data_IF_036641229902
#
_entry.id   IF_036641229902
#
_cell.length_a   1.000
_cell.length_b   1.000
_cell.length_c   1.000
_cell.angle_alpha   90.00
_cell.angle_beta   90.00
_cell.angle_gamma   90.00
#
_symmetry.space_group_name_H-M   'P 1'
#
loop_
_entity.id
_entity.type
_entity.pdbx_description
1 polymer ?
#
# COMPACT_ATOMS: atom_id res chain seq x y z
N UNK A 1 -3.88 -14.87 9.78
CA UNK A 1 -5.41 -14.71 9.17
C UNK A 1 -5.63 -13.23 8.79
N UNK A 2 -5.65 -12.13 9.62
CA UNK A 2 -6.44 -11.13 8.71
C UNK A 2 -5.85 -10.51 7.47
N UNK A 3 -4.11 -11.07 7.57
CA UNK A 3 -3.65 -10.33 6.12
C UNK A 3 -4.49 -10.83 4.99
N UNK A 4 -4.68 -12.76 4.88
CA UNK A 4 -5.35 -13.72 4.09
C UNK A 4 -6.16 -12.98 3.97
N UNK A 5 -7.16 -12.73 4.51
CA UNK A 5 -8.64 -12.14 4.61
C UNK A 5 -9.14 -11.20 3.63
N UNK A 6 -7.61 -10.04 3.80
CA UNK A 6 -7.39 -8.95 3.09
C UNK A 6 -7.40 -9.20 1.91
N UNK A 7 -5.74 -9.79 1.54
CA UNK A 7 -5.49 -10.36 -0.01
C UNK A 7 -6.69 -11.18 -0.47
N UNK A 8 -7.28 -12.04 -0.32
CA UNK A 8 -8.52 -12.49 -0.75
C UNK A 8 -9.37 -11.50 -1.27
N UNK A 9 -10.03 -10.80 -0.17
CA UNK A 9 -10.91 -9.29 -0.87
C UNK A 9 -10.58 -8.47 -1.61
N UNK A 10 -9.15 -8.13 -1.73
CA UNK A 10 -8.75 -7.88 -2.77
C UNK A 10 -8.53 -8.15 -4.01
N UNK A 11 -8.50 -9.69 -3.72
CA UNK A 11 -8.12 -10.45 -5.27
C UNK A 11 -9.94 -10.62 -6.21
N UNK A 12 -10.60 -10.55 -4.77
CA UNK A 12 -12.05 -10.81 -5.69
C UNK A 12 -12.23 -9.44 -6.17
N UNK A 13 -12.08 -8.17 -5.81
CA UNK A 13 -12.11 -6.54 -6.70
C UNK A 13 -11.22 -6.42 -7.46
N UNK A 14 -10.22 -6.99 -7.58
CA UNK A 14 -9.59 -6.99 -8.86
C UNK A 14 -9.94 -7.77 -10.30
N UNK A 15 -10.49 -9.13 -9.47
CA UNK A 15 -10.61 -9.82 -10.52
C UNK A 15 -12.10 -9.18 -11.17
N UNK A 16 -13.02 -8.21 -10.97
CA UNK A 16 -13.69 -7.53 -11.50
C UNK A 16 -13.86 -7.19 -13.10
N UNK A 17 -12.33 -6.74 -13.08
CA UNK A 17 -12.18 -5.91 -14.36
C UNK A 17 -10.93 -7.02 -15.06
N UNK A 18 -9.88 -6.11 -15.72
CA UNK A 18 -9.04 -6.53 -16.55
C UNK A 18 -8.21 -6.41 -15.43
N UNK A 19 -7.18 -7.68 -15.24
CA UNK A 19 -6.05 -6.81 -13.98
C UNK A 19 -5.02 -6.50 -14.66
N UNK A 20 -5.15 -6.22 -16.03
CA UNK A 20 -3.78 -5.78 -16.86
C UNK A 20 -4.36 -4.30 -16.98
N UNK A 21 -5.19 -4.04 -17.37
CA UNK A 21 -5.92 -2.61 -18.26
C UNK A 21 -6.76 -2.31 -17.42
N UNK A 22 -7.08 -1.93 -16.18
CA UNK A 22 -7.76 -1.24 -15.50
C UNK A 22 -6.81 -1.33 -14.06
N UNK A 23 -7.24 -0.72 -13.39
CA UNK A 23 -6.71 -0.35 -12.10
C UNK A 23 -8.23 -0.35 -10.94
N UNK A 24 -7.30 -0.55 -9.15
CA UNK A 24 -8.62 -1.01 -8.66
C UNK A 24 -9.88 0.35 -8.15
N UNK A 25 -8.95 1.65 -8.58
CA UNK A 25 -10.26 2.79 -8.70
C UNK A 25 -11.02 2.92 -9.63
N UNK A 26 -10.42 2.19 -10.72
CA UNK A 26 -11.85 2.10 -12.25
C UNK A 26 -12.82 0.89 -11.40
N UNK A 27 -12.33 -0.24 -11.05
CA UNK A 27 -13.18 -1.05 -9.77
C UNK A 27 -14.37 -0.36 -9.32
N UNK A 28 -13.87 0.66 -8.48
CA UNK A 28 -14.39 1.19 -7.38
C UNK A 28 -15.15 2.41 -7.66
N UNK A 29 -14.98 2.90 -9.01
CA UNK A 29 -16.05 3.67 -9.70
C UNK A 29 -17.35 3.07 -10.62
N UNK A 30 -17.58 1.83 -10.27
CA UNK A 30 -18.60 1.17 -10.87
C UNK A 30 -19.66 1.26 -9.57
N UNK A 31 -20.90 1.68 -9.98
CA UNK A 31 -22.39 1.96 -8.61
C UNK A 31 -21.67 0.05 -7.75
N UNK A 32 -21.97 -0.94 -8.32
CA UNK A 32 -22.47 -1.70 -8.21
C UNK A 32 -21.30 -2.19 -6.88
N UNK A 33 -19.82 -1.74 -6.97
CA UNK A 33 -18.65 -1.87 -6.33
C UNK A 33 -18.01 -0.76 -5.57
N UNK A 34 -18.68 0.53 -5.36
CA UNK A 34 -18.24 1.67 -4.90
C UNK A 34 -18.43 1.99 -3.39
N UNK A 35 -19.68 1.57 -2.89
CA UNK A 35 -19.67 1.54 -1.50
C UNK A 35 -19.00 -0.02 -0.64
N UNK A 36 -19.13 -1.02 -1.40
CA UNK A 36 -18.59 -2.11 -0.63
C UNK A 36 -16.71 -1.85 -0.70
N UNK A 37 -16.21 -1.74 -2.03
CA UNK A 37 -14.95 -1.37 -2.11
C UNK A 37 -14.44 -0.16 -1.14
N UNK A 38 -14.67 0.81 -0.57
CA UNK A 38 -14.79 1.87 0.07
C UNK A 38 -14.66 1.50 1.25
N UNK A 39 -16.09 0.58 2.04
CA UNK A 39 -15.67 0.15 2.99
C UNK A 39 -14.58 -0.66 3.12
N UNK A 40 -14.00 -1.83 2.47
CA UNK A 40 -13.06 -2.63 2.29
C UNK A 40 -11.86 -1.39 2.61
N UNK A 41 -11.61 -0.69 1.24
CA UNK A 41 -10.22 0.14 1.77
C UNK A 41 -10.05 0.69 3.20
N UNK A 42 -11.30 1.38 3.53
CA UNK A 42 -11.30 2.04 4.91
C UNK A 42 -10.21 1.67 5.82
N UNK A 43 -11.60 0.20 5.97
CA UNK A 43 -10.80 -0.79 7.51
C UNK A 43 -9.37 -1.36 6.66
N UNK A 44 -8.70 -1.71 5.85
CA UNK A 44 -8.01 -1.72 5.90
C UNK A 44 -6.72 -0.92 5.57
N UNK A 45 -6.98 0.36 5.34
CA UNK A 45 -6.69 1.78 5.32
C UNK A 45 -6.38 1.71 7.35
N UNK A 46 -7.17 1.98 7.96
CA UNK A 46 -6.68 1.88 9.26
C UNK A 46 -5.78 1.05 9.96
N UNK A 47 -6.46 -0.48 9.66
CA UNK A 47 -5.48 -1.60 9.87
C UNK A 47 -4.10 -1.08 9.88
N UNK A 48 -3.70 -0.94 8.45
CA UNK A 48 -2.41 -0.73 8.20
C UNK A 48 -1.85 0.19 8.76
N UNK A 49 -2.26 1.63 8.70
CA UNK A 49 -2.13 2.45 9.45
C UNK A 49 -1.68 2.36 11.02
N UNK A 50 -2.76 1.58 11.76
CA UNK A 50 -2.03 1.10 13.13
C UNK A 50 -0.99 0.10 13.04
N UNK A 51 -0.66 -0.83 12.25
CA UNK A 51 0.33 -1.49 12.22
C UNK A 51 1.75 -0.73 12.18
N UNK A 52 1.80 0.27 11.21
CA UNK A 52 3.05 1.50 11.11
C UNK A 52 2.94 2.36 12.50
N UNK A 53 2.15 2.86 12.61
CA UNK A 53 2.15 3.28 14.08
C UNK A 53 2.17 2.48 15.29
N UNK A 54 2.16 1.42 15.23
CA UNK A 54 2.72 0.73 16.17
C UNK A 54 4.44 0.57 16.42
N UNK A 55 5.30 0.13 14.90
CA UNK A 55 6.44 -0.11 14.54
C UNK A 55 7.41 0.81 14.77
N UNK A 56 6.80 2.36 13.69
CA UNK A 56 7.63 3.77 13.95
C UNK A 56 8.11 4.30 15.25
N UNK A 57 8.81 5.50 15.51
CA UNK A 57 8.98 5.99 16.37
C UNK A 57 8.83 7.36 15.51
N UNK A 58 8.05 7.55 14.01
CA UNK A 58 8.13 8.65 13.41
C UNK A 58 6.37 8.58 13.23
N UNK A 59 5.87 9.11 14.24
CA UNK A 59 4.26 9.01 14.43
C UNK A 59 3.40 10.60 13.14
N UNK A 60 4.53 11.45 12.87
CA UNK A 60 4.07 12.41 12.39
C UNK A 60 3.67 11.88 10.84
N UNK A 61 4.86 10.91 10.21
CA UNK A 61 4.75 10.65 8.91
C UNK A 61 3.83 9.64 8.58
N UNK A 62 3.48 8.81 9.63
CA UNK A 62 2.31 7.85 9.66
C UNK A 62 0.90 8.35 9.17
N UNK A 63 1.09 9.52 10.05
CA UNK A 63 -0.53 10.56 9.88
C UNK A 63 -0.35 11.36 8.52
N UNK A 64 0.51 11.63 8.16
CA UNK A 64 0.32 12.37 6.69
C UNK A 64 0.03 11.62 6.30
N UNK A 65 1.33 10.36 5.81
CA UNK A 65 0.63 9.14 5.00
C UNK A 65 -0.79 8.23 5.27
N UNK A 66 -1.28 8.02 6.27
CA UNK A 66 -2.77 7.67 6.52
C UNK A 66 -3.85 8.57 5.67
N UNK A 67 -3.63 9.93 6.05
CA UNK A 67 -4.06 11.00 6.14
C UNK A 67 -4.26 11.30 4.05
N UNK A 68 -3.20 11.13 3.86
CA UNK A 68 -3.50 11.56 1.84
C UNK A 68 -3.61 10.01 1.61
N UNK A 69 -3.58 8.89 1.70
CA UNK A 69 -4.69 8.08 1.17
C UNK A 69 -6.18 7.98 1.67
N UNK A 70 -6.27 8.23 3.07
CA UNK A 70 -8.13 8.83 3.10
C UNK A 70 -8.17 9.51 2.20
N UNK A 71 -7.89 10.78 2.48
CA UNK A 71 -8.65 11.77 1.39
C UNK A 71 -8.61 11.04 -0.24
N UNK A 72 -7.26 10.55 -0.80
CA UNK A 72 -8.18 9.94 -1.90
C UNK A 72 -8.38 8.96 -2.20
N UNK A 73 -8.78 8.12 -0.82
CA UNK A 73 -9.91 7.22 -0.77
C UNK A 73 -11.60 7.62 -1.25
N UNK A 74 -11.82 8.79 -0.72
CA UNK A 74 -12.73 9.72 -0.74
C UNK A 74 -12.97 10.39 -1.71
N UNK A 75 -11.96 10.96 -2.54
CA UNK A 75 -11.90 11.54 -3.84
C UNK A 75 -12.76 10.68 -5.01
N UNK A 76 -13.62 11.28 -5.93
CA UNK A 76 -13.90 10.76 -7.26
C UNK A 76 -13.27 10.42 -8.14
N UNK A 77 -12.66 9.31 -8.61
CA UNK A 77 -11.61 8.46 -9.63
C UNK A 77 -12.82 8.46 -11.27
N UNK A 78 -12.21 8.79 -12.07
CA UNK A 78 -12.76 8.34 -13.43
C UNK A 78 -11.56 8.31 -14.15
N UNK A 79 -10.89 6.95 -14.76
CA UNK A 79 -9.92 6.66 -15.95
C UNK A 79 -9.89 7.70 -16.41
N UNK A 80 -11.41 7.84 -17.63
CA UNK A 80 -11.07 8.56 -18.63
C UNK A 80 -11.44 9.68 -18.74
N UNK A 81 -11.45 10.61 -17.55
CA UNK A 81 -11.30 12.09 -17.37
C UNK A 81 -10.02 12.65 -16.83
N UNK A 82 -10.02 13.50 -17.27
CA UNK A 82 -8.80 14.36 -16.80
C UNK A 82 -8.98 15.67 -16.15
N UNK A 83 -10.29 15.55 -15.14
CA UNK A 83 -10.49 16.27 -14.64
C UNK A 83 -10.15 16.27 -12.99
N UNK A 84 -10.13 17.60 -12.85
CA UNK A 84 -8.99 18.11 -11.67
C UNK A 84 -9.24 16.81 -10.13
N UNK A 85 -10.96 16.96 -10.11
CA UNK A 85 -11.05 15.50 -8.98
C UNK A 85 -10.02 13.83 -9.35
N UNK A 86 -10.19 13.71 -10.47
CA UNK A 86 -9.42 12.71 -10.71
C UNK A 86 -7.98 12.49 -10.72
N UNK A 87 -7.38 14.12 -11.23
CA UNK A 87 -6.16 14.04 -11.18
C UNK A 87 -5.48 14.23 -9.55
N UNK A 88 -6.65 14.94 -8.58
CA UNK A 88 -5.90 15.36 -7.28
C UNK A 88 -5.88 13.89 -6.44
N UNK A 89 -6.96 12.74 -7.00
CA UNK A 89 -7.30 11.16 -6.13
C UNK A 89 -5.59 10.58 -6.75
N UNK A 90 -5.01 10.71 -7.80
CA UNK A 90 -3.96 10.16 -8.24
C UNK A 90 -2.60 10.63 -7.35
N UNK A 91 -2.72 11.99 -7.52
CA UNK A 91 -1.57 12.44 -7.13
C UNK A 91 -1.52 12.76 -5.25
N UNK A 92 -2.60 12.84 -5.00
CA UNK A 92 -2.63 12.81 -3.62
C UNK A 92 -1.96 10.98 -2.98
N UNK A 93 -3.05 10.43 -3.52
CA UNK A 93 -2.30 8.70 -3.17
C UNK A 93 -0.60 8.40 -3.64
N UNK A 94 -0.25 9.15 -4.25
CA UNK A 94 1.35 8.94 -4.98
C UNK A 94 1.85 9.82 -3.37
N UNK A 95 1.29 10.60 -2.98
CA UNK A 95 1.81 11.55 -2.19
C UNK A 95 2.06 10.74 -0.71
N UNK A 96 0.94 9.68 -0.34
CA UNK A 96 0.63 9.14 0.44
C UNK A 96 1.80 7.78 0.54
N UNK A 97 1.63 7.46 -1.01
CA UNK A 97 2.41 6.18 -0.78
C UNK A 97 4.01 6.30 -0.98
N UNK A 98 4.71 7.91 -1.22
CA UNK A 98 5.64 8.06 -0.78
C UNK A 98 6.59 8.34 1.16
N UNK A 99 5.21 8.62 1.54
CA UNK A 99 5.56 8.86 2.86
C UNK A 99 5.18 7.36 3.75
N UNK A 100 4.76 6.49 2.96
CA UNK A 100 4.87 5.26 3.02
C UNK A 100 6.03 4.54 3.32
N UNK A 101 6.48 4.70 2.25
CA UNK A 101 8.12 4.48 1.68
C UNK A 101 9.32 5.31 2.88
N UNK A 102 9.23 6.84 2.97
CA UNK A 102 9.94 7.67 3.23
C UNK A 102 9.74 6.57 5.44
N UNK A 103 8.36 6.56 5.76
CA UNK A 103 8.24 5.28 6.95
C UNK A 103 9.00 4.51 7.06
N UNK A 104 9.23 3.62 6.41
CA UNK A 104 9.86 2.34 5.92
C UNK A 104 11.57 2.48 6.36
N UNK A 105 11.48 3.54 5.09
CA UNK A 105 13.37 3.84 5.61
C UNK A 105 13.55 4.39 6.57
N UNK A 106 12.63 5.18 7.34
CA UNK A 106 13.35 5.68 8.76
C UNK A 106 13.06 4.73 9.79
N UNK A 107 12.31 3.89 9.82
CA UNK A 107 12.13 2.82 10.55
C UNK A 107 13.03 1.69 10.08
N UNK A 108 13.43 1.48 9.28
CA UNK A 108 14.91 0.77 9.09
C UNK A 108 16.01 1.37 9.57
N UNK A 109 15.93 2.69 9.42
CA UNK A 109 17.31 3.51 9.98
C UNK A 109 17.46 3.45 11.41
N UNK A 110 16.37 3.45 12.76
CA UNK A 110 15.89 3.96 13.82
C UNK A 110 16.11 2.33 14.32
N UNK A 111 16.02 0.95 13.78
CA UNK A 111 16.14 -0.12 13.43
C UNK A 111 17.51 -0.54 13.29
N UNK A 112 18.35 -0.27 12.71
CA UNK A 112 19.41 -0.54 12.31
C UNK A 112 20.80 -0.03 13.66
N UNK A 113 20.04 0.84 14.48
CA UNK A 113 20.60 1.67 16.06
C UNK A 113 20.37 0.22 16.86
N UNK A 114 19.39 -0.03 17.07
CA UNK A 114 19.10 -1.80 17.92
C UNK A 114 19.34 -2.85 17.40
N UNK A 115 18.95 -3.20 16.28
CA UNK A 115 19.28 -4.59 15.39
C UNK A 115 19.87 -4.67 13.99
N UNK A 116 20.71 -3.81 14.57
CA UNK A 116 21.88 -4.09 12.71
C UNK A 116 21.50 -4.95 11.60
N UNK A 117 21.64 -6.55 12.04
CA UNK A 117 21.63 -7.70 11.41
C UNK A 117 19.78 -7.48 10.74
N UNK A 118 19.14 -6.99 11.61
CA UNK A 118 17.74 -7.14 11.31
C UNK A 118 17.15 -6.15 10.10
N UNK A 119 17.79 -4.62 10.32
CA UNK A 119 17.83 -4.05 9.73
C UNK A 119 18.02 -4.20 7.86
N UNK A 120 19.57 -4.48 8.14
CA UNK A 120 20.26 -5.50 6.81
C UNK A 120 19.36 -6.29 6.29
N UNK A 121 18.49 -7.34 6.80
CA UNK A 121 17.81 -7.97 6.51
C UNK A 121 16.19 -7.74 5.84
N UNK A 122 15.81 -6.73 6.21
CA UNK A 122 14.99 -5.80 6.28
C UNK A 122 14.89 -4.84 4.94
N UNK A 123 15.70 -4.10 5.48
CA UNK A 123 16.32 -3.46 4.06
C UNK A 123 17.01 -4.37 2.32
N UNK A 124 17.13 -5.75 2.62
CA UNK A 124 17.56 -5.96 1.22
C UNK A 124 15.97 -6.64 0.45
N UNK A 125 14.91 -7.13 1.79
CA UNK A 125 13.37 -7.52 1.45
C UNK A 125 12.66 -6.08 0.72
N UNK A 126 13.41 -5.30 1.01
CA UNK A 126 12.65 -3.73 0.46
C UNK A 126 12.99 -3.61 -1.02
N UNK A 127 14.22 -3.26 -0.77
CA UNK A 127 15.18 -3.25 -2.05
C UNK A 127 14.35 -4.61 -3.02
N UNK A 128 14.76 -5.45 -2.43
CA UNK A 128 13.85 -6.42 -3.18
C UNK A 128 12.43 -6.53 -4.11
N UNK A 129 11.82 -6.35 -3.32
CA UNK A 129 9.80 -6.08 -3.35
C UNK A 129 9.87 -4.57 -4.43
N UNK A 130 10.70 -3.92 -4.28
CA UNK A 130 10.98 -2.04 -4.58
C UNK A 130 11.31 -2.69 -6.57
N UNK A 131 12.31 -3.51 -6.55
CA UNK A 131 12.75 -3.63 -8.06
C UNK A 131 11.56 -4.37 -8.36
N UNK A 132 11.07 -5.63 -7.85
CA UNK A 132 9.99 -5.89 -8.36
C UNK A 132 8.94 -5.79 -8.80
N UNK A 133 8.10 -4.27 -8.02
CA UNK A 133 7.55 -3.69 -8.29
C UNK A 133 7.42 -2.82 -9.66
N UNK A 134 9.19 -2.10 -10.01
CA UNK A 134 9.44 -1.23 -10.49
C UNK A 134 9.76 -1.91 -11.85
N UNK A 135 9.79 -3.36 -12.00
CA UNK A 135 10.12 -4.20 -12.81
C UNK A 135 8.38 -4.14 -13.51
N UNK A 136 7.62 -4.75 -12.76
CA UNK A 136 6.18 -5.08 -13.58
C UNK A 136 5.87 -3.53 -13.76
N UNK A 137 5.77 -2.27 -13.03
CA UNK A 137 5.22 -1.35 -13.64
C UNK A 137 5.63 -1.07 -14.82
N UNK A 138 7.69 -1.30 -15.15
CA UNK A 138 7.72 -0.68 -16.67
C UNK A 138 7.41 -1.98 -17.49
N UNK A 139 7.34 -3.07 -17.37
CA UNK A 139 6.41 -4.09 -18.48
C UNK A 139 4.76 -3.78 -18.69
N UNK A 140 4.23 -3.23 -17.96
CA UNK A 140 2.74 -3.23 -17.64
C UNK A 140 2.62 -1.73 -18.31
N UNK A 141 3.92 -0.62 -18.36
CA UNK A 141 4.02 0.70 -19.02
C UNK A 141 2.33 1.53 -18.20
N UNK A 142 1.48 0.76 -17.01
CA UNK A 142 0.30 1.51 -16.45
C UNK A 142 0.16 1.18 -15.22
N UNK A 143 -0.54 2.10 -14.44
CA UNK A 143 -0.71 1.83 -12.76
C UNK A 143 -2.04 0.45 -13.13
N UNK A 144 -2.02 -0.30 -13.06
CA UNK A 144 -2.88 -1.54 -12.93
C UNK A 144 -3.69 -1.97 -11.41
N UNK A 145 -4.46 -2.71 -12.18
CA UNK A 145 -5.03 -3.76 -10.43
C UNK A 145 -4.08 -4.57 -10.01
N UNK A 146 -3.55 -4.97 -11.33
CA UNK A 146 -2.40 -6.02 -11.12
C UNK A 146 -1.42 -5.58 -9.88
N UNK A 147 -0.45 -4.23 -10.37
CA UNK A 147 0.76 -3.44 -10.16
C UNK A 147 -0.01 -3.34 -8.37
N UNK A 148 -0.80 -2.33 -8.34
CA UNK A 148 -1.69 -2.70 -7.08
C UNK A 148 -1.76 -3.71 -5.72
N UNK A 149 -2.67 -4.43 -6.36
CA UNK A 149 -2.40 -5.98 -5.66
C UNK A 149 -0.69 -5.90 -5.55
N UNK A 150 0.17 -6.05 -5.92
CA UNK A 150 1.40 -6.70 -5.54
C UNK A 150 1.83 -5.44 -4.44
N UNK A 151 1.52 -3.95 -4.81
CA UNK A 151 2.08 -3.31 -3.96
C UNK A 151 1.48 -3.74 -2.47
N UNK A 152 0.22 -3.86 -2.27
CA UNK A 152 -0.49 -4.35 -1.05
C UNK A 152 0.18 -5.98 -0.58
N UNK A 153 0.82 -6.46 -1.45
CA UNK A 153 1.08 -7.97 -0.96
C UNK A 153 2.55 -7.78 -0.94
N UNK A 154 3.08 -6.70 -1.18
CA UNK A 154 4.50 -6.60 -1.15
C UNK A 154 4.98 -5.86 0.69
N UNK A 155 4.12 -5.01 0.89
CA UNK A 155 3.75 -4.52 2.19
C UNK A 155 3.07 -5.59 3.25
N UNK A 156 2.33 -6.23 2.86
CA UNK A 156 1.77 -7.17 4.35
C UNK A 156 3.22 -8.30 4.23
N UNK A 157 3.93 -8.36 3.17
CA UNK A 157 5.47 -9.37 3.34
C UNK A 157 6.46 -8.75 4.23
N UNK A 158 6.26 -7.63 4.00
CA UNK A 158 7.42 -6.58 5.02
C UNK A 158 7.00 -6.83 6.48
N UNK A 159 5.77 -6.36 6.60
CA UNK A 159 4.98 -5.98 8.13
C UNK A 159 5.51 -7.47 8.66
N UNK A 160 5.23 -8.98 8.34
CA UNK A 160 4.72 -10.20 8.77
C UNK A 160 6.28 -10.48 8.74
N UNK A 161 7.28 -10.29 8.05
CA UNK A 161 8.67 -10.24 7.73
C UNK A 161 9.18 -10.15 9.03
N UNK A 162 9.22 -8.86 9.27
CA UNK A 162 9.64 -7.83 10.44
C UNK A 162 8.98 -8.47 12.21
N UNK A 163 7.52 -8.50 11.81
CA UNK A 163 7.16 -9.49 12.65
C UNK A 163 7.63 -10.62 13.44
N UNK A 164 7.43 -11.83 12.81
CA UNK A 164 8.22 -12.81 12.74
C UNK A 164 9.45 -13.11 13.09
N UNK A 165 10.63 -12.06 12.39
CA UNK A 165 11.97 -11.29 12.61
C UNK A 165 12.37 -11.56 14.52
N UNK A 166 11.50 -10.32 14.90
CA UNK A 166 11.71 -9.55 16.11
C UNK A 166 11.12 -10.98 17.02
N UNK A 167 10.05 -11.48 16.99
CA UNK A 167 9.83 -12.61 18.21
C UNK A 167 10.90 -13.93 18.21
N UNK A 168 11.50 -13.95 17.30
CA UNK A 168 13.18 -14.75 17.63
C UNK A 168 14.02 -13.94 18.33
N UNK A 169 14.04 -12.93 18.59
CA UNK A 169 15.29 -11.94 19.53
C UNK A 169 14.84 -11.64 20.59
N UNK A 170 13.07 -11.65 20.74
CA UNK A 170 12.66 -11.19 22.41
C UNK A 170 12.55 -12.88 22.55
#
# INVERSE_FOLDING_TARGET
>A
MVHIIFLIILAYFASRLSLIHNNLSGVMSMPQYHYPMQCFFFVFLIYYWYQLYQITKRKALVHISGLCLLISLFMPFKRSSHDFFSECHTYIGFIGIIFIVITLAMFLYDLHQTHTYLAYKLLRLLISLCLMLTTVLYFLADITSLFEWLCFLSFIIFLETYKHSISHYL
#
